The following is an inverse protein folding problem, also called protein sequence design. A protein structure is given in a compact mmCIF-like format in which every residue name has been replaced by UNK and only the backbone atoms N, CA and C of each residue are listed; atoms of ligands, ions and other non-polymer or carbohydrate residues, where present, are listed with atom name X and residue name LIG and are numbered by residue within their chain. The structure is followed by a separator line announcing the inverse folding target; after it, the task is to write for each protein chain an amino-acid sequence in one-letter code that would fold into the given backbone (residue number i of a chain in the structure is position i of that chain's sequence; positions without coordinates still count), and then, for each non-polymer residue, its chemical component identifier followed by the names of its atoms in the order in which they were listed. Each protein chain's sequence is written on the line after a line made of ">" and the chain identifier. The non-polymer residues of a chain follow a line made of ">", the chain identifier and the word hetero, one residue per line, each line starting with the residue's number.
data_IF_186129166603
#
_entry.id   IF_186129166603
#
_cell.length_a   1.000
_cell.length_b   1.000
_cell.length_c   1.000
_cell.angle_alpha   90.00
_cell.angle_beta   90.00
_cell.angle_gamma   90.00
#
_symmetry.space_group_name_H-M   'P 1'
#
loop_
_entity.id
_entity.type
_entity.pdbx_description
1 polymer ?
#
# COMPACT_ATOMS: atom_id res chain seq x y z
N UNK A 1 1.56 6.20 13.65
CA UNK A 1 1.88 7.42 14.66
C UNK A 1 2.92 8.06 13.61
N UNK A 2 4.16 7.31 13.85
CA UNK A 2 4.88 7.79 13.15
C UNK A 2 5.41 8.23 11.63
N UNK A 3 3.99 7.85 11.03
CA UNK A 3 3.93 8.17 9.47
C UNK A 3 3.09 9.59 9.60
N UNK A 4 2.20 9.46 10.37
CA UNK A 4 1.17 10.44 10.71
C UNK A 4 1.94 12.04 11.22
N UNK A 5 3.22 11.89 11.98
CA UNK A 5 4.11 12.87 11.99
C UNK A 5 4.51 13.24 10.49
N UNK A 6 5.49 12.51 9.96
CA UNK A 6 6.01 13.11 8.96
C UNK A 6 5.14 13.43 7.78
N UNK A 7 3.55 13.44 7.90
CA UNK A 7 2.86 13.72 6.87
C UNK A 7 2.00 15.21 7.72
N UNK A 8 2.16 15.29 9.03
CA UNK A 8 1.86 16.77 9.63
C UNK A 8 2.62 17.53 9.26
N UNK A 9 4.24 17.27 8.93
CA UNK A 9 5.24 18.35 9.05
C UNK A 9 5.18 18.96 7.65
N UNK A 10 4.91 18.40 6.73
CA UNK A 10 4.74 18.41 5.54
C UNK A 10 3.76 19.60 4.76
N UNK A 11 4.35 21.22 4.15
CA UNK A 11 3.14 22.24 4.19
C UNK A 11 2.32 21.89 2.71
N UNK A 12 2.60 20.64 2.12
CA UNK A 12 1.21 20.35 0.93
C UNK A 12 0.55 19.17 2.05
N UNK A 13 0.68 19.15 2.85
CA UNK A 13 -0.49 17.94 3.24
C UNK A 13 -2.24 17.79 2.88
N UNK A 14 -2.49 19.73 2.89
CA UNK A 14 -3.72 19.95 3.13
C UNK A 14 -3.99 19.42 1.40
N UNK A 15 -3.24 19.01 0.59
CA UNK A 15 -3.35 18.79 -1.10
C UNK A 15 -4.30 17.84 -0.73
N UNK A 16 -4.10 16.74 -0.22
CA UNK A 16 -4.73 15.62 -0.15
C UNK A 16 -6.30 15.72 0.55
N UNK A 17 -6.12 16.39 0.78
CA UNK A 17 -8.08 16.97 1.21
C UNK A 17 -8.95 17.80 0.04
N UNK A 18 -8.03 18.67 -1.04
CA UNK A 18 -8.43 19.10 -2.15
C UNK A 18 -8.58 18.23 -3.10
N UNK A 19 -7.43 17.85 -3.14
CA UNK A 19 -7.80 16.96 -4.60
C UNK A 19 -8.26 15.52 -4.69
N UNK A 20 -8.20 14.75 -3.16
CA UNK A 20 -8.94 13.67 -3.46
C UNK A 20 -10.13 13.65 -2.95
N UNK A 21 -11.01 12.88 -4.00
CA UNK A 21 -12.72 12.94 -2.86
C UNK A 21 -12.68 12.12 -1.59
N UNK A 22 -13.69 12.37 -0.48
CA UNK A 22 -13.70 11.99 0.47
C UNK A 22 -14.09 10.34 0.27
N UNK A 23 -14.87 10.20 -1.05
CA UNK A 23 -15.58 8.73 -1.18
C UNK A 23 -14.53 7.57 -2.01
N UNK A 24 -13.09 8.37 -2.58
CA UNK A 24 -12.00 7.64 -3.00
C UNK A 24 -11.81 6.14 -2.18
N UNK A 25 -11.73 5.27 -3.53
CA UNK A 25 -11.76 4.07 -2.57
C UNK A 25 -10.66 3.53 -2.09
N UNK A 26 -9.01 4.64 -2.71
CA UNK A 26 -7.98 4.52 -2.05
C UNK A 26 -7.99 4.93 -0.17
N UNK A 27 -8.50 6.22 -0.63
CA UNK A 27 -9.28 6.74 1.12
C UNK A 27 -9.88 6.14 2.14
N UNK A 28 -10.79 5.65 1.68
CA UNK A 28 -12.18 4.74 2.29
C UNK A 28 -10.78 3.56 2.78
N UNK A 29 -10.53 2.80 1.99
CA UNK A 29 -9.35 1.62 2.31
C UNK A 29 -8.66 1.93 3.55
N UNK A 30 -7.84 2.84 3.18
CA UNK A 30 -6.83 3.76 4.24
C UNK A 30 -7.78 4.07 5.46
N UNK A 31 -8.51 3.99 5.70
CA UNK A 31 -9.46 4.47 6.82
C UNK A 31 -9.68 3.40 7.27
N UNK A 32 -10.35 2.11 6.83
CA UNK A 32 -10.84 1.39 7.23
C UNK A 32 -10.58 0.46 7.68
N UNK A 33 -8.76 0.09 7.14
CA UNK A 33 -8.34 -1.00 7.07
C UNK A 33 -7.10 -0.27 8.08
N UNK A 34 -6.74 -1.26 9.20
CA UNK A 34 -5.40 -1.45 10.24
C UNK A 34 -4.59 -2.07 9.32
N UNK A 35 -3.31 -1.61 8.97
CA UNK A 35 -2.45 -2.17 7.79
C UNK A 35 -1.25 -2.60 8.65
N UNK A 36 -1.52 -2.47 10.59
CA UNK A 36 -0.25 -2.25 11.27
C UNK A 36 -0.37 -4.23 11.03
N UNK A 37 -0.97 -5.18 10.96
CA UNK A 37 -0.60 -6.59 10.78
C UNK A 37 0.37 -7.07 10.31
N UNK A 38 0.46 -6.00 8.71
CA UNK A 38 1.79 -6.22 7.92
C UNK A 38 2.86 -5.91 8.42
N UNK A 39 2.86 -5.14 9.50
CA UNK A 39 4.18 -5.00 10.48
C UNK A 39 4.65 -6.47 11.35
N UNK A 40 3.59 -6.72 11.96
CA UNK A 40 3.78 -8.05 12.72
C UNK A 40 4.17 -9.29 12.11
N UNK A 41 3.45 -9.24 10.45
CA UNK A 41 3.64 -10.28 9.66
C UNK A 41 5.27 -10.31 9.05
N UNK A 42 5.63 -9.53 9.27
CA UNK A 42 6.97 -9.17 7.94
C UNK A 42 8.34 -8.69 9.19
N UNK A 43 8.00 -8.59 10.60
CA UNK A 43 8.47 -8.64 11.35
C UNK A 43 10.06 -9.17 11.67
N UNK A 44 9.79 -10.76 11.41
CA UNK A 44 11.10 -11.35 10.78
C UNK A 44 11.69 -11.20 10.19
N UNK A 45 11.15 -10.45 8.69
CA UNK A 45 12.21 -10.82 7.59
C UNK A 45 13.05 -9.34 7.68
N UNK A 46 13.09 -9.07 8.81
CA UNK A 46 13.55 -7.40 9.40
C UNK A 46 14.80 -7.58 9.95
N UNK A 47 14.45 -8.45 10.97
CA UNK A 47 15.38 -8.79 12.18
C UNK A 47 17.11 -8.87 11.48
N UNK A 48 17.22 -7.99 12.33
CA UNK A 48 19.21 -8.03 12.71
C UNK A 48 19.73 -8.33 12.01
N UNK A 49 20.68 -7.71 11.53
CA UNK A 49 21.49 -7.65 10.84
C UNK A 49 21.45 -7.45 9.64
N UNK A 50 20.32 -6.65 9.05
CA UNK A 50 20.12 -6.59 8.38
C UNK A 50 20.40 -4.73 8.03
N UNK A 51 20.57 -4.79 9.83
CA UNK A 51 20.38 -3.10 9.45
C UNK A 51 20.44 -2.24 8.62
N UNK A 52 19.72 -2.10 7.81
CA UNK A 52 19.68 -0.71 7.09
C UNK A 52 18.57 -0.37 7.23
N UNK A 53 18.13 0.37 7.28
CA UNK A 53 17.03 1.34 7.42
C UNK A 53 16.26 1.33 6.28
N UNK A 54 15.40 0.65 5.77
CA UNK A 54 14.76 0.55 4.59
C UNK A 54 13.21 0.69 4.68
N UNK A 55 12.96 0.72 3.72
CA UNK A 55 11.23 1.29 3.69
C UNK A 55 10.60 0.45 5.01
N UNK A 56 9.56 1.16 5.56
CA UNK A 56 8.75 0.35 6.70
C UNK A 56 8.23 -0.78 5.78
N UNK A 57 7.84 -1.91 6.02
CA UNK A 57 7.16 -3.39 5.46
C UNK A 57 5.68 -2.59 5.28
N UNK A 58 5.34 -2.11 5.73
CA UNK A 58 3.78 -1.10 5.27
C UNK A 58 3.64 -0.66 4.28
N UNK A 59 4.56 -0.23 3.71
CA UNK A 59 4.28 0.86 2.98
C UNK A 59 4.88 0.24 1.43
N UNK A 60 5.59 -1.06 1.99
CA UNK A 60 5.74 -1.73 0.85
C UNK A 60 4.71 -2.25 0.37
N UNK A 61 4.36 -3.54 1.12
CA UNK A 61 3.17 -3.64 1.30
C UNK A 61 2.10 -3.20 0.08
N UNK A 62 2.03 -2.32 0.61
CA UNK A 62 0.55 -1.22 0.09
C UNK A 62 1.05 -1.24 -1.29
N UNK A 63 2.26 -0.77 -1.95
CA UNK A 63 2.88 -0.87 -3.24
C UNK A 63 2.27 -2.08 -4.22
N UNK A 64 3.03 -2.76 -3.33
CA UNK A 64 2.32 -4.08 -4.01
C UNK A 64 0.84 -4.45 -3.76
N UNK A 65 -0.24 -3.65 -3.05
CA UNK A 65 -1.04 -3.63 -2.69
C UNK A 65 -2.03 -3.12 -4.64
N UNK A 66 -1.24 -1.54 -4.51
CA UNK A 66 -2.01 -0.76 -5.34
C UNK A 66 -1.27 -1.84 -6.86
N UNK A 67 -0.46 -2.40 -7.17
CA UNK A 67 -0.21 -3.04 -7.66
C UNK A 67 -0.88 -4.16 -8.56
N UNK A 68 -1.27 -4.69 -7.41
CA UNK A 68 -2.12 -6.05 -7.87
C UNK A 68 -3.47 -5.32 -8.06
N UNK A 69 -4.13 -3.95 -7.16
CA UNK A 69 -5.60 -3.37 -7.43
C UNK A 69 -5.71 -3.15 -8.98
N UNK A 70 -4.57 -2.33 -9.36
CA UNK A 70 -4.62 -0.98 -10.92
C UNK A 70 -3.64 -2.23 -11.49
N UNK A 71 -3.49 -3.30 -11.32
CA UNK A 71 -2.84 -4.61 -12.60
C UNK A 71 -1.60 -3.92 -13.23
N UNK A 72 -0.63 -3.31 -12.68
CA UNK A 72 0.54 -2.42 -12.72
C UNK A 72 2.18 -3.56 -12.49
N UNK A 73 2.77 -2.95 -13.54
CA UNK A 73 4.08 -3.76 -12.96
C UNK A 73 4.71 -2.95 -12.00
N UNK A 74 6.02 -3.71 -11.74
CA UNK A 74 6.65 -3.10 -10.42
C UNK A 74 7.20 -1.56 -10.70
N UNK A 75 7.64 -1.27 -11.97
CA UNK A 75 7.46 0.09 -12.55
C UNK A 75 6.73 1.06 -12.60
N UNK A 76 5.94 0.33 -13.26
CA UNK A 76 4.36 1.32 -13.52
C UNK A 76 4.09 2.04 -12.06
N UNK A 77 3.59 0.65 -11.05
CA UNK A 77 3.03 1.46 -10.13
C UNK A 77 3.82 2.32 -9.15
N UNK A 78 5.33 2.82 -9.30
CA UNK A 78 5.87 3.58 -8.65
C UNK A 78 6.39 4.79 -9.68
N UNK A 79 5.96 4.64 -11.40
CA UNK A 79 6.39 5.95 -11.55
C UNK A 79 4.71 6.64 -11.54
N UNK A 80 3.95 5.86 -11.66
CA UNK A 80 2.41 6.52 -11.59
C UNK A 80 2.12 6.79 -9.86
N UNK A 81 3.34 6.39 -9.03
CA UNK A 81 3.24 7.15 -7.90
C UNK A 81 3.68 9.01 -7.69
N UNK A 82 4.33 9.00 -8.51
CA UNK A 82 5.09 10.22 -8.59
C UNK A 82 4.12 11.12 -8.60
N UNK A 83 2.76 11.28 -9.61
CA UNK A 83 1.91 11.93 -9.83
C UNK A 83 0.49 11.31 -9.33
N UNK A 84 0.33 10.75 -8.99
CA UNK A 84 -1.10 10.47 -8.28
C UNK A 84 -1.27 10.54 -7.07
N UNK A 85 -1.92 11.51 -6.39
CA UNK A 85 -2.17 12.32 -5.05
C UNK A 85 -2.51 11.10 -4.66
N UNK A 86 -4.13 10.23 -5.06
CA UNK A 86 -4.65 8.78 -4.16
C UNK A 86 -3.31 8.14 -3.50
N UNK A 87 -2.57 7.50 -4.87
CA UNK A 87 -1.80 6.35 -4.86
C UNK A 87 -0.67 6.90 -3.30
N UNK A 88 0.05 8.37 -3.39
CA UNK A 88 0.88 9.27 -2.42
C UNK A 88 0.04 9.16 -0.87
N UNK A 89 -1.56 9.44 -0.97
CA UNK A 89 -2.14 9.66 0.23
C UNK A 89 -2.25 7.67 0.77
N UNK A 90 -2.45 6.81 0.06
CA UNK A 90 -2.54 5.72 0.13
C UNK A 90 -1.31 5.11 1.14
N UNK A 91 -0.35 5.44 0.44
CA UNK A 91 1.39 4.66 0.88
C UNK A 91 1.44 5.67 1.87
N UNK A 92 0.81 6.15 2.46
CA UNK A 92 1.11 7.45 3.67
C UNK A 92 2.39 8.85 3.85
N UNK A 93 2.59 8.98 1.98
CA UNK A 93 3.62 9.93 1.73
C UNK A 93 2.75 11.03 1.47
N UNK A 94 4.07 11.96 2.25
CA UNK A 94 3.62 13.50 1.97
C UNK A 94 3.73 13.87 0.35
N UNK A 95 2.88 14.59 0.05
CA UNK A 95 2.52 14.84 -1.49
C UNK A 95 3.84 15.29 -2.24
N UNK A 96 4.48 15.97 -1.57
CA UNK A 96 6.28 16.54 -2.06
C UNK A 96 7.30 15.17 -1.83
N UNK A 97 6.58 14.00 -1.22
CA UNK A 97 7.84 12.98 -0.95
C UNK A 97 8.15 12.12 -2.19
N UNK A 98 9.35 11.84 -2.59
CA UNK A 98 9.81 10.91 -3.26
C UNK A 98 9.34 9.94 -3.44
N UNK A 99 9.10 9.62 -4.49
CA UNK A 99 8.74 7.69 -4.69
C UNK A 99 10.07 6.63 -4.35
N UNK A 100 10.02 5.63 -4.10
CA UNK A 100 10.82 4.75 -3.84
C UNK A 100 11.94 4.17 -5.36
N UNK A 101 12.39 3.30 -5.62
CA UNK A 101 13.36 3.24 -6.48
C UNK A 101 11.94 1.66 -7.17
N UNK A 102 11.59 1.40 -8.02
CA UNK A 102 10.88 0.25 -8.35
C UNK A 102 12.40 -1.07 -8.42
N UNK A 103 13.03 -0.79 -8.32
CA UNK A 103 14.04 -2.22 -7.91
C UNK A 103 14.33 -2.87 -6.48
N UNK A 104 13.53 -1.56 -5.47
CA UNK A 104 13.32 -2.17 -4.03
C UNK A 104 12.37 -2.41 -3.99
N UNK A 105 11.34 -2.13 -4.67
CA UNK A 105 10.40 -3.16 -4.83
C UNK A 105 10.35 -4.62 -5.35
N UNK A 106 10.85 -4.96 -6.21
CA UNK A 106 10.81 -6.26 -6.80
C UNK A 106 11.65 -7.14 -5.44
N UNK A 107 12.94 -5.83 -4.94
CA UNK A 107 13.72 -7.12 -4.15
C UNK A 107 12.88 -7.08 -3.15
N UNK A 108 12.07 -6.59 -2.38
CA UNK A 108 11.10 -6.53 -1.47
C UNK A 108 10.07 -7.37 -1.38
N UNK A 109 9.63 -8.18 -2.99
CA UNK A 109 9.04 -9.17 -2.92
C UNK A 109 9.64 -10.31 -3.25
N UNK A 110 10.55 -10.44 -3.57
CA UNK A 110 11.36 -11.20 -3.83
C UNK A 110 12.33 -12.01 -2.40
N UNK A 111 12.59 -10.94 -1.68
CA UNK A 111 13.50 -11.26 -0.16
C UNK A 111 12.54 -11.60 0.69
N UNK A 112 11.28 -10.74 0.95
CA UNK A 112 10.84 -10.54 2.04
C UNK A 112 8.97 -11.17 1.92
N UNK A 113 9.18 -11.54 0.89
CA UNK A 113 7.36 -11.75 0.87
C UNK A 113 7.71 -13.21 -0.30
N UNK A 114 8.34 -14.17 0.17
CA UNK A 114 8.93 -15.75 -0.72
C UNK A 114 7.85 -16.47 -1.33
N UNK A 115 6.73 -16.27 -0.51
CA UNK A 115 5.12 -16.90 -1.08
C UNK A 115 4.62 -15.81 -1.46
N UNK A 116 4.23 -15.61 -2.84
CA UNK A 116 2.96 -14.93 -3.19
C UNK A 116 2.04 -15.32 -2.75
N UNK A 117 1.51 -16.72 -2.28
CA UNK A 117 0.65 -16.46 -1.60
C UNK A 117 0.08 -15.88 -0.58
N UNK A 118 1.34 -15.68 -0.28
CA UNK A 118 1.03 -15.31 1.13
C UNK A 118 0.57 -13.78 0.88
N UNK A 119 1.15 -13.14 0.05
CA UNK A 119 0.46 -12.20 -0.49
C UNK A 119 -0.91 -11.84 -1.48
N UNK A 120 -1.18 -12.66 -1.65
CA UNK A 120 -2.50 -12.58 -2.57
C UNK A 120 -3.67 -12.90 -0.81
N UNK A 121 -3.49 -13.76 -0.65
CA UNK A 121 -4.17 -13.98 1.57
C UNK A 121 -4.02 -12.66 1.94
N UNK A 122 -3.34 -11.78 1.80
CA UNK A 122 -3.23 -10.49 2.52
C UNK A 122 -4.11 -9.42 1.66
N UNK A 123 -3.95 -9.11 0.58
CA UNK A 123 -4.33 -8.43 -0.24
C UNK A 123 -6.35 -8.99 -0.39
N UNK A 124 -6.27 -9.83 -0.46
CA UNK A 124 -8.12 -10.55 -0.27
C UNK A 124 -8.67 -10.05 1.03
N UNK A 125 -7.65 -10.41 2.09
CA UNK A 125 -8.66 -10.10 3.57
C UNK A 125 -8.77 -8.81 3.66
N UNK A 126 -7.62 -8.01 3.14
CA UNK A 126 -7.82 -6.42 3.19
C UNK A 126 -8.96 -6.00 2.21
N UNK A 127 -8.96 -6.61 0.95
CA UNK A 127 -10.49 -6.11 0.10
C UNK A 127 -11.63 -6.61 0.74
N UNK A 128 -11.59 -7.70 1.35
CA UNK A 128 -13.11 -8.63 1.70
C UNK A 128 -13.06 -7.59 3.04
N UNK A 129 -12.19 -7.01 3.72
CA UNK A 129 -13.13 -6.24 4.68
C UNK A 129 -13.79 -4.32 4.70
N UNK A 130 -12.89 -4.53 3.71
CA UNK A 130 -13.56 -3.64 2.56
C UNK A 130 -14.95 -3.61 2.32
N UNK A 131 -15.14 -4.43 1.53
CA UNK A 131 -16.49 -5.14 0.69
C UNK A 131 -17.46 -5.19 2.16
N UNK A 132 -16.66 -6.25 3.00
CA UNK A 132 -17.85 -5.99 4.55
C UNK A 132 -18.37 -4.13 5.19
N UNK A 133 -17.73 -3.40 4.88
CA UNK A 133 -17.99 -2.39 5.06
C UNK A 133 -18.42 -1.48 4.14
N UNK A 134 -18.44 -2.35 3.21
CA UNK A 134 -19.37 -1.08 2.69
C UNK A 134 -19.18 -0.29 1.22
N UNK A 135 -16.99 -0.28 1.35
CA UNK A 135 -16.67 0.25 0.46
C UNK A 135 -17.05 -0.54 -0.92
N UNK A 136 -17.00 0.53 -1.96
CA UNK A 136 -17.45 0.15 -3.43
C UNK A 136 -16.14 -0.02 -4.21
N UNK A 137 -15.56 -0.79 -4.52
CA UNK A 137 -14.37 -1.08 -5.35
C UNK A 137 -14.62 -1.90 -6.70
N UNK A 138 -13.47 -1.71 -7.38
CA UNK A 138 -13.78 -1.89 -8.71
C UNK A 138 -14.15 -3.44 -9.37
N UNK A 139 -14.66 -3.65 -10.05
CA UNK A 139 -15.29 -4.93 -10.39
C UNK A 139 -13.92 -5.71 -10.60
N UNK A 140 -12.89 -5.54 -10.99
CA UNK A 140 -11.62 -5.94 -10.61
C UNK A 140 -10.80 -6.29 -9.82
N UNK A 141 -10.97 -5.71 -8.99
CA UNK A 141 -10.49 -5.96 -7.52
C UNK A 141 -11.21 -7.15 -6.80
N UNK A 142 -12.66 -6.50 -7.05
CA UNK A 142 -13.57 -8.04 -6.23
C UNK A 142 -13.16 -9.37 -6.69
N UNK A 143 -12.93 -9.67 -8.37
CA UNK A 143 -13.27 -10.51 -8.93
C UNK A 143 -11.75 -11.25 -8.57
N UNK A 144 -10.73 -10.57 -8.75
CA UNK A 144 -9.32 -11.45 -7.87
C UNK A 144 -9.78 -11.26 -6.51
N UNK A 145 -10.06 -10.78 -5.92
CA UNK A 145 -10.02 -11.44 -4.11
C UNK A 145 -10.83 -12.40 -4.53
N UNK A 146 -11.75 -12.75 -4.79
CA UNK A 146 -12.87 -13.92 -5.10
C UNK A 146 -11.79 -15.05 -5.41
N UNK A 147 -11.19 -14.58 -6.95
CA UNK A 147 -10.65 -15.76 -7.65
C UNK A 147 -9.38 -16.40 -6.82
N UNK A 148 -8.67 -15.62 -5.64
CA UNK A 148 -7.67 -15.73 -4.99
C UNK A 148 -8.17 -16.75 -3.68
N UNK A 149 -9.29 -16.62 -3.45
CA UNK A 149 -10.10 -17.59 -2.47
C UNK A 149 -10.28 -19.01 -3.01
N UNK A 150 -10.86 -19.14 -4.03
CA UNK A 150 -10.92 -20.51 -4.99
C UNK A 150 -9.87 -21.25 -4.77
#
# INVERSE_FOLDING_TARGET
>A
MIKQEGMILSPYIDLYDIIIPEDHELRQLNELVDFSFVDDLLKHTYTSGNGRPGYRPQVMFKYLMLKRMYELSDRDVVERTRTDMAFKYFLGLAPEEDVIEFSSLTKFRKLRLKDESVMDALISKSVQIAVENGIKLSKTIIVDSTHTEA
#
